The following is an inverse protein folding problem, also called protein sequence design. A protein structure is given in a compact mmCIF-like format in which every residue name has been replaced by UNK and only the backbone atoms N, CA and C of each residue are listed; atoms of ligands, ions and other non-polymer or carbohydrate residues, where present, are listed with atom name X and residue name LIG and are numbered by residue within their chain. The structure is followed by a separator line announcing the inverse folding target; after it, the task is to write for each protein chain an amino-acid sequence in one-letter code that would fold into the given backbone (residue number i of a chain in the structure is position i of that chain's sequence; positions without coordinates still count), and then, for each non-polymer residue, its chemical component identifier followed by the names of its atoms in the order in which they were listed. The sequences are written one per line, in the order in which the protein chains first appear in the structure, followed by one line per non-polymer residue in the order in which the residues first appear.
data_IF_019337408724
#
_entry.id   IF_019337408724
#
_cell.length_a   1.000
_cell.length_b   1.000
_cell.length_c   1.000
_cell.angle_alpha   90.00
_cell.angle_beta   90.00
_cell.angle_gamma   90.00
#
_symmetry.space_group_name_H-M   'P 1'
#
loop_
_entity.id
_entity.type
_entity.pdbx_description
1 polymer ?
#
# COMPACT_ATOMS: atom_id res chain seq x y z
N UNK A 1 9.86 7.30 -23.56
CA UNK A 1 9.16 6.08 -22.61
C UNK A 1 8.02 6.89 -22.83
N UNK A 2 7.12 5.73 -22.43
CA UNK A 2 5.44 6.12 -22.81
C UNK A 2 4.95 4.56 -21.79
N UNK A 3 3.71 5.06 -21.63
CA UNK A 3 2.93 4.85 -20.20
C UNK A 3 1.59 3.86 -21.23
N UNK A 4 2.04 2.32 -21.18
CA UNK A 4 1.37 1.56 -21.84
C UNK A 4 0.22 0.66 -21.21
N UNK A 5 -1.51 0.97 -21.58
CA UNK A 5 -2.20 0.13 -20.34
C UNK A 5 -2.80 -0.70 -21.44
N UNK A 6 -2.60 -2.10 -20.47
CA UNK A 6 -3.28 -3.95 -21.72
C UNK A 6 -4.25 -4.25 -20.54
N UNK A 7 -5.13 -4.40 -21.16
CA UNK A 7 -6.03 -5.20 -20.86
C UNK A 7 -5.97 -7.12 -20.86
N UNK A 8 -5.96 -8.04 -19.47
CA UNK A 8 -5.58 -9.03 -19.72
C UNK A 8 -7.95 -9.88 -19.65
N UNK A 9 -8.04 -10.06 -20.77
CA UNK A 9 -9.45 -10.61 -21.12
C UNK A 9 -9.54 -11.78 -20.13
N UNK A 10 -8.59 -12.65 -19.76
CA UNK A 10 -8.61 -13.66 -18.99
C UNK A 10 -8.99 -13.35 -17.27
N UNK A 11 -8.36 -12.18 -16.82
CA UNK A 11 -9.03 -11.95 -15.63
C UNK A 11 -9.79 -10.80 -15.02
N UNK A 12 -9.53 -10.18 -16.58
CA UNK A 12 -10.43 -8.52 -16.37
C UNK A 12 -9.24 -7.32 -15.97
N UNK A 13 -8.38 -7.53 -15.58
CA UNK A 13 -7.43 -6.41 -14.99
C UNK A 13 -6.98 -5.65 -16.06
N UNK A 14 -6.70 -4.64 -15.73
CA UNK A 14 -5.60 -3.90 -16.92
C UNK A 14 -4.54 -3.34 -16.03
N UNK A 15 -3.17 -3.82 -16.81
CA UNK A 15 -2.03 -3.78 -16.42
C UNK A 15 -1.83 -2.60 -16.74
N UNK A 16 -1.04 -1.86 -16.20
CA UNK A 16 -0.12 -0.51 -16.98
C UNK A 16 1.31 -0.70 -16.90
N UNK A 17 2.13 -0.28 -17.89
CA UNK A 17 3.85 -0.81 -18.03
C UNK A 17 4.47 0.60 -18.64
N UNK A 18 5.40 0.64 -18.15
CA UNK A 18 6.05 1.72 -18.60
C UNK A 18 7.37 1.12 -19.76
N UNK A 19 7.05 1.67 -21.04
CA UNK A 19 7.78 1.21 -22.06
C UNK A 19 8.66 2.03 -22.15
N UNK A 20 10.12 1.06 -22.56
CA UNK A 20 11.46 1.93 -23.23
C UNK A 20 11.83 1.16 -24.80
N UNK A 21 11.82 2.04 -25.69
CA UNK A 21 12.14 1.65 -27.15
C UNK A 21 13.35 2.18 -26.95
N UNK A 22 14.19 1.26 -27.66
CA UNK A 22 15.55 1.16 -28.68
C UNK A 22 15.96 0.44 -29.44
N UNK A 23 16.94 0.83 -30.16
CA UNK A 23 17.41 0.19 -31.73
C UNK A 23 18.87 -0.47 -31.25
N UNK A 24 18.01 -2.04 -31.51
CA UNK A 24 19.15 -3.06 -31.11
C UNK A 24 19.38 -3.26 -32.66
N UNK A 25 20.81 -3.01 -32.14
CA UNK A 25 21.84 -3.12 -32.95
C UNK A 25 22.29 -4.63 -33.71
N UNK A 26 22.25 -5.09 -33.06
CA UNK A 26 22.29 -6.65 -33.10
C UNK A 26 21.23 -7.60 -33.92
N UNK A 27 20.12 -7.70 -33.46
CA UNK A 27 18.75 -7.75 -34.62
C UNK A 27 18.83 -6.54 -35.88
N UNK A 28 18.80 -5.64 -35.68
CA UNK A 28 19.15 -4.50 -36.56
C UNK A 28 17.65 -3.87 -36.74
N UNK A 29 17.00 -4.02 -35.69
CA UNK A 29 14.97 -3.64 -35.50
C UNK A 29 14.85 -2.76 -34.21
N UNK A 30 14.28 -2.02 -34.30
CA UNK A 30 13.21 -1.07 -33.42
C UNK A 30 12.68 -2.24 -32.01
N UNK A 31 12.84 -2.49 -30.88
CA UNK A 31 12.29 -3.00 -29.71
C UNK A 31 11.83 -1.94 -28.87
N UNK A 32 11.41 -3.15 -27.61
CA UNK A 32 10.65 -2.40 -26.66
C UNK A 32 10.86 -3.33 -25.55
N UNK A 33 11.34 -2.64 -24.30
CA UNK A 33 11.20 -2.79 -22.75
C UNK A 33 10.16 -2.64 -22.09
N UNK A 34 9.56 -3.61 -21.59
CA UNK A 34 8.23 -3.26 -20.60
C UNK A 34 8.57 -3.66 -19.29
N UNK A 35 8.21 -2.04 -18.43
CA UNK A 35 8.45 -2.45 -16.98
C UNK A 35 6.97 -2.45 -16.28
N UNK A 36 6.86 -3.49 -15.54
CA UNK A 36 5.29 -3.66 -14.94
C UNK A 36 5.43 -2.65 -13.78
N UNK A 37 4.42 -1.52 -13.81
CA UNK A 37 4.34 -0.56 -12.66
C UNK A 37 3.27 -1.01 -12.17
N UNK A 38 2.58 -1.54 -12.43
CA UNK A 38 0.73 -2.00 -11.30
C UNK A 38 -0.01 -2.29 -12.23
N UNK A 39 -1.32 -2.27 -11.67
CA UNK A 39 -2.81 -2.07 -11.95
C UNK A 39 -3.61 -1.46 -12.09
N UNK A 40 -4.78 -1.41 -12.62
CA UNK A 40 -5.93 -0.02 -13.01
C UNK A 40 -6.72 -0.43 -12.23
N UNK A 41 -7.32 0.44 -11.06
CA UNK A 41 -8.47 -0.21 -10.13
C UNK A 41 -9.34 0.81 -11.49
N UNK A 42 -10.48 -0.13 -11.70
CA UNK A 42 -11.94 0.04 -12.12
C UNK A 42 -12.96 1.27 -11.87
N UNK A 43 -12.55 1.66 -10.28
CA UNK A 43 -13.10 2.49 -9.58
C UNK A 43 -12.95 4.09 -10.02
N UNK A 44 -11.09 3.92 -8.94
CA UNK A 44 -10.72 5.07 -9.15
C UNK A 44 -9.91 5.44 -10.53
N UNK A 45 -9.32 4.58 -11.25
CA UNK A 45 -9.12 5.27 -12.30
C UNK A 45 -7.11 5.07 -11.49
N UNK A 46 -6.97 5.01 -10.86
CA UNK A 46 -5.66 5.00 -9.86
C UNK A 46 -4.76 3.40 -10.09
N UNK A 47 -3.33 3.71 -10.34
CA UNK A 47 -2.42 3.01 -10.98
C UNK A 47 -2.03 2.36 -9.14
N UNK A 48 -2.61 0.83 -8.90
CA UNK A 48 -2.09 0.04 -7.53
C UNK A 48 -1.02 -0.73 -7.83
N UNK A 49 0.34 -0.45 -7.42
CA UNK A 49 0.86 -1.66 -7.79
C UNK A 49 0.67 -3.16 -6.96
N UNK A 50 1.28 -3.68 -8.06
CA UNK A 50 1.28 -5.33 -8.33
C UNK A 50 2.25 -6.16 -6.95
N UNK A 51 1.47 -7.08 -6.10
CA UNK A 51 1.76 -7.85 -4.99
C UNK A 51 3.57 -7.90 -5.26
N UNK A 52 4.33 -7.64 -5.99
CA UNK A 52 5.96 -8.04 -6.37
C UNK A 52 6.10 -9.05 -6.13
N UNK A 53 5.17 -10.08 -6.10
CA UNK A 53 5.41 -12.03 -6.35
C UNK A 53 6.84 -12.05 -7.49
N UNK A 54 7.65 -12.66 -7.33
CA UNK A 54 8.82 -12.38 -7.85
C UNK A 54 9.98 -11.38 -8.02
N UNK A 55 9.96 -9.99 -7.43
CA UNK A 55 10.64 -9.18 -7.16
C UNK A 55 11.33 -9.41 -5.73
N UNK A 56 12.09 -10.41 -5.64
CA UNK A 56 13.34 -10.93 -4.56
C UNK A 56 13.50 -9.24 -3.56
N UNK A 57 12.98 -9.57 -2.68
CA UNK A 57 12.91 -8.55 -1.24
C UNK A 57 13.44 -7.34 -1.85
N UNK A 58 13.13 -6.05 -2.86
CA UNK A 58 13.34 -4.67 -2.93
C UNK A 58 12.71 -3.95 -3.44
N UNK A 59 11.22 -4.26 -3.16
CA UNK A 59 10.29 -3.37 -3.67
C UNK A 59 8.77 -3.26 -3.07
N UNK A 60 9.27 -3.27 -1.51
CA UNK A 60 8.46 -2.93 -0.64
C UNK A 60 8.27 -1.30 -0.75
N UNK A 61 7.07 -0.37 -1.48
CA UNK A 61 6.95 1.23 -1.62
C UNK A 61 7.58 1.30 0.17
N UNK A 62 8.50 2.17 0.36
CA UNK A 62 8.72 2.62 1.68
C UNK A 62 7.95 3.79 1.87
N UNK A 63 6.04 3.36 2.18
CA UNK A 63 5.97 4.35 2.99
C UNK A 63 7.02 4.44 4.29
N UNK A 64 7.56 5.84 4.38
CA UNK A 64 7.91 6.06 5.11
C UNK A 64 7.46 6.14 7.02
N UNK A 65 6.88 5.14 7.17
CA UNK A 65 6.61 4.99 8.88
C UNK A 65 8.30 4.85 9.37
N UNK A 66 8.55 5.64 10.43
CA UNK A 66 9.32 5.50 11.03
C UNK A 66 9.71 3.99 11.62
N UNK A 67 10.40 3.28 11.65
CA UNK A 67 11.02 2.29 12.08
C UNK A 67 10.30 2.06 13.58
N UNK A 68 9.34 1.93 13.88
CA UNK A 68 8.59 2.29 15.42
C UNK A 68 9.13 0.63 15.76
N UNK A 69 9.78 0.36 17.19
CA UNK A 69 10.08 -0.97 17.79
C UNK A 69 8.48 -1.44 17.97
N UNK A 70 7.58 -2.25 17.55
CA UNK A 70 6.25 -2.69 17.33
C UNK A 70 5.90 -2.90 19.17
N UNK A 71 7.16 -3.38 19.76
CA UNK A 71 6.82 -3.71 21.40
C UNK A 71 6.71 -2.15 22.19
N UNK A 72 7.38 -1.25 22.66
CA UNK A 72 7.42 -0.33 22.45
C UNK A 72 5.67 0.52 22.32
N UNK A 73 5.62 0.27 21.35
CA UNK A 73 3.82 0.63 20.50
C UNK A 73 3.05 0.06 20.76
N UNK A 74 3.23 -1.72 20.92
CA UNK A 74 2.30 -1.77 22.02
C UNK A 74 2.09 -1.63 23.34
N UNK A 75 3.23 -1.10 24.04
CA UNK A 75 3.06 -1.26 25.91
C UNK A 75 2.61 0.53 25.57
N UNK A 76 3.02 1.26 24.91
CA UNK A 76 2.27 2.67 24.63
C UNK A 76 0.73 2.27 24.58
N UNK A 77 0.28 1.72 23.46
CA UNK A 77 -1.40 1.91 23.35
C UNK A 77 -1.65 0.67 24.50
N UNK A 78 -1.36 -0.47 25.01
CA UNK A 78 -1.74 -0.75 26.19
C UNK A 78 -2.01 0.16 27.63
N UNK A 79 -1.37 1.11 28.07
CA UNK A 79 -1.05 2.01 28.94
C UNK A 79 -2.16 3.00 28.60
N UNK A 80 -2.42 3.25 27.47
CA UNK A 80 -3.17 4.78 26.91
C UNK A 80 -4.86 3.91 27.05
N UNK A 81 -4.94 2.80 26.74
CA UNK A 81 -5.89 1.81 26.63
C UNK A 81 -6.29 2.05 28.40
N UNK A 82 -5.38 1.20 29.29
CA UNK A 82 -5.55 0.88 30.23
C UNK A 82 -6.07 2.54 31.05
N UNK A 83 -5.89 3.75 30.68
CA UNK A 83 -5.63 5.36 31.25
C UNK A 83 -7.02 5.34 31.35
N UNK A 84 -7.89 5.19 29.69
CA UNK A 84 -9.07 5.43 29.17
C UNK A 84 -10.34 4.49 30.02
N UNK A 85 -9.93 3.15 30.24
CA UNK A 85 -10.69 2.74 30.97
C UNK A 85 -11.10 3.21 32.28
N UNK A 86 -9.80 3.41 33.03
CA UNK A 86 -9.72 4.43 34.23
C UNK A 86 -11.01 5.34 34.26
N UNK A 87 -10.61 6.41 33.12
CA UNK A 87 -11.63 7.41 33.05
C UNK A 87 -12.66 7.33 33.00
N UNK A 88 -13.43 6.56 31.56
CA UNK A 88 -14.90 6.02 31.74
C UNK A 88 -15.50 5.14 33.25
N UNK A 89 -14.83 4.65 33.58
CA UNK A 89 -15.08 4.08 35.11
C UNK A 89 -15.74 5.16 35.61
N UNK A 90 -14.87 6.29 36.34
CA UNK A 90 -15.00 7.56 36.74
C UNK A 90 -16.14 8.41 36.18
N UNK A 91 -15.99 8.46 35.17
CA UNK A 91 -17.23 9.56 34.33
C UNK A 91 -18.42 8.69 34.63
N UNK A 92 -18.42 7.24 34.62
CA UNK A 92 -19.74 6.65 35.07
C UNK A 92 -20.52 6.80 36.59
N UNK A 93 -19.35 6.80 37.55
CA UNK A 93 -19.92 6.97 38.65
C UNK A 93 -19.90 8.54 39.02
N UNK A 94 -19.58 9.10 38.27
CA UNK A 94 -20.27 10.87 38.46
C UNK A 94 -21.42 10.73 37.71
N UNK A 95 -21.90 10.49 36.64
CA UNK A 95 -23.18 10.23 35.97
C UNK A 95 -24.33 9.12 37.53
N UNK A 96 -23.27 8.46 37.44
CA UNK A 96 -24.61 7.50 38.50
C UNK A 96 -24.81 8.57 39.62
N UNK A 97 -24.17 9.18 40.26
CA UNK A 97 -24.39 10.43 41.22
C UNK A 97 -25.01 11.56 41.31
N UNK A 98 -25.00 11.74 39.53
CA UNK A 98 -25.89 13.18 38.94
C UNK A 98 -27.76 12.54 39.29
N UNK A 99 -27.14 11.43 38.61
CA UNK A 99 -28.76 10.69 38.24
C UNK A 99 -29.28 9.88 39.48
N UNK A 100 -28.88 9.98 40.57
CA UNK A 100 -29.22 9.94 41.85
C UNK A 100 -29.97 10.71 42.80
#
# INVERSE_FOLDING_TARGET
MAIIKQFDKRTGITYVYDSKSYYDKEKKCSRAKRTLIGKLDPNTGEIIPTDGRNKGAKSQPKSSSPEIDKDKRIQELEDENRQLKLQINALKKELDRINA
#
